data_IF_943828791303
#
_entry.id   IF_943828791303
#
_cell.length_a   1.000
_cell.length_b   1.000
_cell.length_c   1.000
_cell.angle_alpha   90.00
_cell.angle_beta   90.00
_cell.angle_gamma   90.00
#
_symmetry.space_group_name_H-M   'P 1'
#
loop_
_entity.id
_entity.type
_entity.pdbx_description
1 polymer ?
#
# COMPACT_ATOMS: atom_id res chain seq x y z
N UNK A 1 12.37 -42.51 71.59
CA UNK A 1 12.29 -40.89 70.58
C UNK A 1 13.02 -41.02 69.45
N UNK A 2 12.00 -41.28 68.00
CA UNK A 2 12.79 -40.93 67.38
C UNK A 2 11.70 -40.48 65.94
N UNK A 3 10.13 -40.06 66.51
CA UNK A 3 9.03 -39.48 65.51
C UNK A 3 8.74 -38.23 65.14
N UNK A 4 10.23 -37.22 65.55
CA UNK A 4 10.00 -35.97 65.33
C UNK A 4 10.62 -35.41 64.30
N UNK A 5 12.00 -36.32 64.35
CA UNK A 5 13.18 -35.36 63.00
C UNK A 5 12.57 -36.15 61.79
N UNK A 6 11.32 -37.07 61.62
CA UNK A 6 10.93 -37.56 60.16
C UNK A 6 9.90 -36.27 59.91
N UNK A 7 9.38 -35.97 60.92
CA UNK A 7 8.55 -34.86 60.22
C UNK A 7 8.82 -33.74 59.70
N UNK A 8 10.06 -33.29 60.39
CA UNK A 8 10.73 -31.71 59.94
C UNK A 8 11.33 -32.06 58.37
N UNK A 9 11.82 -33.01 58.44
CA UNK A 9 12.63 -33.20 56.97
C UNK A 9 11.30 -33.62 56.06
N UNK A 10 9.82 -34.12 56.20
CA UNK A 10 8.75 -33.96 55.16
C UNK A 10 8.34 -32.79 54.83
N UNK A 11 8.84 -31.80 55.90
CA UNK A 11 7.77 -30.74 55.90
C UNK A 11 8.82 -29.55 54.90
N UNK A 12 10.54 -29.54 55.52
CA UNK A 12 11.15 -28.71 54.62
C UNK A 12 11.10 -29.75 52.89
N UNK A 13 10.94 -30.67 52.65
CA UNK A 13 10.62 -31.10 51.33
C UNK A 13 9.50 -30.63 50.85
N UNK A 14 8.06 -30.74 51.39
CA UNK A 14 7.10 -30.32 50.47
C UNK A 14 7.44 -28.93 50.58
N UNK A 15 7.70 -27.62 51.25
CA UNK A 15 7.94 -26.50 51.53
C UNK A 15 8.89 -25.95 50.05
N UNK A 16 10.03 -27.00 49.94
CA UNK A 16 10.71 -26.73 48.82
C UNK A 16 10.01 -27.25 47.39
N UNK A 17 9.00 -27.93 46.82
CA UNK A 17 8.11 -28.16 46.11
C UNK A 17 7.27 -27.47 45.94
N UNK A 18 6.45 -26.67 46.54
CA UNK A 18 6.03 -25.51 46.78
C UNK A 18 6.34 -24.23 46.20
N UNK A 19 7.35 -24.06 46.69
CA UNK A 19 7.86 -22.82 45.58
C UNK A 19 8.79 -22.93 44.95
N UNK A 20 9.29 -24.25 44.40
CA UNK A 20 9.49 -24.95 43.02
C UNK A 20 8.16 -24.51 41.70
N UNK A 21 7.18 -25.05 42.44
CA UNK A 21 5.71 -24.99 41.84
C UNK A 21 5.49 -23.71 41.37
N UNK A 22 5.74 -22.85 42.88
CA UNK A 22 4.91 -20.86 42.60
C UNK A 22 6.06 -20.26 41.68
N UNK A 23 7.72 -20.36 41.70
CA UNK A 23 8.50 -20.68 40.39
C UNK A 23 8.02 -20.68 39.12
N UNK A 24 7.85 -22.04 39.00
CA UNK A 24 7.23 -22.30 37.86
C UNK A 24 6.34 -21.74 37.41
N UNK A 25 4.98 -21.40 37.97
CA UNK A 25 3.78 -20.13 37.93
C UNK A 25 4.55 -19.34 37.29
N UNK A 26 5.03 -18.56 38.20
CA UNK A 26 5.31 -17.16 37.41
C UNK A 26 6.34 -17.37 36.36
N UNK A 27 7.25 -18.38 35.91
CA UNK A 27 7.75 -18.47 34.59
C UNK A 27 6.99 -19.08 33.27
N UNK A 28 5.75 -19.70 33.80
CA UNK A 28 4.55 -20.01 32.75
C UNK A 28 3.75 -18.82 32.49
N UNK A 29 3.38 -17.76 33.56
CA UNK A 29 2.95 -16.80 33.41
C UNK A 29 3.36 -16.14 32.64
N UNK A 30 4.70 -15.44 32.81
CA UNK A 30 5.54 -14.47 32.15
C UNK A 30 6.11 -15.46 30.69
N UNK A 31 5.41 -15.98 30.01
CA UNK A 31 5.90 -16.98 28.86
C UNK A 31 4.49 -16.50 28.09
N UNK A 32 3.51 -17.04 29.22
CA UNK A 32 2.14 -17.01 28.55
C UNK A 32 1.37 -15.54 27.85
N UNK A 33 1.78 -14.11 28.88
CA UNK A 33 2.16 -12.84 28.74
C UNK A 33 2.89 -12.68 27.25
N UNK A 34 4.07 -13.15 27.28
CA UNK A 34 4.95 -12.72 25.99
C UNK A 34 4.24 -13.32 24.43
N UNK A 35 3.84 -14.44 24.88
CA UNK A 35 3.13 -15.09 23.46
C UNK A 35 2.03 -14.75 22.72
N UNK A 36 1.11 -13.73 24.39
CA UNK A 36 0.41 -13.07 23.61
C UNK A 36 0.77 -12.07 22.98
N UNK A 37 1.39 -11.21 23.52
CA UNK A 37 2.48 -10.09 22.83
C UNK A 37 2.67 -10.45 21.55
N UNK A 38 3.36 -11.68 21.51
CA UNK A 38 3.62 -11.82 20.19
C UNK A 38 2.31 -12.35 18.89
N UNK A 39 1.33 -12.78 19.65
CA UNK A 39 0.04 -12.71 18.68
C UNK A 39 0.19 -11.76 18.09
N UNK A 40 -0.40 -10.76 18.54
CA UNK A 40 -1.11 -9.25 18.65
C UNK A 40 -0.05 -8.85 17.64
N UNK A 41 1.64 -8.38 17.67
CA UNK A 41 2.06 -8.00 16.63
C UNK A 41 2.31 -9.14 15.33
N UNK A 42 2.13 -10.00 15.52
CA UNK A 42 2.09 -10.88 14.31
C UNK A 42 0.36 -10.38 13.87
N UNK A 43 0.26 -10.41 13.66
CA UNK A 43 -1.63 -9.99 13.68
C UNK A 43 -1.75 -8.59 13.04
N UNK A 44 -1.34 -7.91 13.89
CA UNK A 44 -1.17 -6.24 13.36
C UNK A 44 -0.21 -5.91 12.38
N UNK A 45 0.74 -6.60 12.19
CA UNK A 45 1.91 -6.33 10.76
C UNK A 45 1.29 -6.62 9.57
N UNK A 46 0.62 -7.72 9.17
CA UNK A 46 0.11 -8.21 8.03
C UNK A 46 -0.76 -6.87 7.63
N UNK A 47 -2.12 -6.77 8.43
CA UNK A 47 -2.95 -5.72 8.20
C UNK A 47 -2.10 -4.24 7.31
N UNK A 48 -1.15 -3.68 8.32
CA UNK A 48 -0.76 -2.75 8.15
C UNK A 48 -0.33 -3.32 6.74
N UNK A 49 1.05 -4.15 6.43
CA UNK A 49 1.43 -3.92 5.07
C UNK A 49 -0.03 -4.19 4.16
N UNK A 50 -0.81 -5.15 4.23
CA UNK A 50 -1.74 -4.68 3.47
C UNK A 50 -3.04 -3.83 2.79
N UNK A 51 -2.94 -2.74 3.81
CA UNK A 51 -3.00 -1.12 3.76
C UNK A 51 -2.40 -0.97 3.09
N UNK A 52 -1.08 -0.82 2.86
CA UNK A 52 0.13 0.05 2.44
C UNK A 52 0.42 -0.57 0.90
N UNK A 53 0.11 -1.86 0.61
CA UNK A 53 -0.33 -2.03 -1.02
C UNK A 53 -1.59 -1.93 -1.36
N UNK A 54 -2.75 -1.86 -0.48
CA UNK A 54 -3.95 -1.06 -1.13
C UNK A 54 -3.75 0.53 -1.67
N UNK A 55 -3.01 1.41 -0.88
CA UNK A 55 -2.71 2.42 -0.47
C UNK A 55 -2.36 2.78 -1.96
N UNK A 56 -0.84 1.82 -2.32
CA UNK A 56 0.04 2.11 -3.37
C UNK A 56 -0.48 1.66 -4.95
N UNK A 57 -1.48 0.79 -4.85
CA UNK A 57 -2.47 0.16 -5.59
C UNK A 57 -3.88 1.46 -6.26
N UNK A 58 -3.83 1.95 -5.26
CA UNK A 58 -4.95 3.55 -5.10
C UNK A 58 -4.38 4.38 -5.95
N UNK A 59 -3.17 4.51 -5.40
CA UNK A 59 -2.09 6.12 -6.23
C UNK A 59 -2.02 5.90 -7.68
N UNK A 60 -1.41 4.22 -7.89
CA UNK A 60 -1.04 4.00 -9.48
C UNK A 60 -2.46 4.54 -10.01
N UNK A 61 -3.33 3.66 -9.83
CA UNK A 61 -4.44 3.62 -10.50
C UNK A 61 -5.28 5.04 -10.47
N UNK A 62 -4.85 5.87 -9.59
CA UNK A 62 -5.41 7.41 -9.81
C UNK A 62 -5.03 8.04 -10.71
N UNK A 63 -3.67 7.67 -11.00
CA UNK A 63 -2.33 8.36 -11.81
C UNK A 63 -2.80 8.17 -12.82
N UNK A 64 -3.43 6.58 -13.21
CA UNK A 64 -3.50 6.66 -14.85
C UNK A 64 -5.14 6.91 -14.85
N UNK A 65 -5.77 7.21 -14.40
CA UNK A 65 -7.21 7.62 -14.18
C UNK A 65 -6.83 9.51 -14.33
N UNK A 66 -6.27 9.96 -13.93
CA UNK A 66 -5.84 11.33 -14.20
C UNK A 66 -5.13 11.25 -15.64
N UNK A 67 -4.07 10.89 -15.59
CA UNK A 67 -3.68 10.98 -17.55
C UNK A 67 -4.77 10.42 -18.52
N UNK A 68 -5.95 9.52 -18.29
CA UNK A 68 -6.75 9.28 -19.34
C UNK A 68 -7.66 10.25 -19.22
N UNK A 69 -7.90 10.82 -18.38
CA UNK A 69 -9.18 12.19 -17.82
C UNK A 69 -8.38 13.30 -19.16
N UNK A 70 -6.90 13.60 -18.44
CA UNK A 70 -6.55 14.37 -19.28
C UNK A 70 -6.01 14.15 -20.81
N UNK A 71 -5.91 13.23 -21.57
CA UNK A 71 -6.08 12.59 -22.81
C UNK A 71 -7.22 12.80 -23.26
N UNK A 72 -8.37 12.81 -22.72
CA UNK A 72 -9.82 13.02 -23.07
C UNK A 72 -10.22 14.16 -23.07
N UNK A 73 -9.90 15.18 -22.46
CA UNK A 73 -10.17 16.47 -22.03
C UNK A 73 -9.43 17.11 -23.43
N UNK A 74 -8.05 16.97 -23.94
CA UNK A 74 -6.96 17.14 -24.84
C UNK A 74 -8.01 16.84 -26.06
N UNK A 75 -8.10 15.65 -26.22
CA UNK A 75 -9.05 15.27 -27.54
C UNK A 75 -10.57 16.07 -27.98
N UNK A 76 -11.40 16.10 -26.48
CA UNK A 76 -11.96 16.83 -26.39
C UNK A 76 -12.13 18.39 -26.97
N UNK A 77 -11.52 18.97 -26.50
CA UNK A 77 -11.10 20.36 -27.01
C UNK A 77 -10.67 20.40 -28.61
N UNK A 78 -9.42 19.35 -28.94
CA UNK A 78 -9.41 19.57 -29.80
C UNK A 78 -10.17 18.99 -31.29
N UNK A 79 -11.52 18.23 -30.72
CA UNK A 79 -12.62 17.95 -31.48
C UNK A 79 -13.67 19.32 -31.66
N UNK A 80 -13.88 20.00 -30.46
CA UNK A 80 -14.31 20.79 -30.46
C UNK A 80 -13.41 22.27 -31.61
N UNK A 81 -12.66 22.32 -31.31
CA UNK A 81 -11.64 23.30 -32.38
C UNK A 81 -11.89 22.82 -33.46
N UNK A 82 -12.12 21.48 -33.58
CA UNK A 82 -12.01 21.29 -35.74
C UNK A 82 -13.47 21.63 -35.65
N UNK A 83 -14.41 21.46 -35.13
CA UNK A 83 -15.77 21.65 -35.38
C UNK A 83 -16.21 23.46 -35.67
N UNK A 84 -15.64 23.77 -34.67
CA UNK A 84 -16.32 25.59 -34.27
C UNK A 84 -15.23 26.21 -34.40
N UNK A 85 -13.56 26.32 -35.13
CA UNK A 85 -13.21 27.14 -35.54
C UNK A 85 -12.50 26.70 -36.98
N UNK A 86 -13.28 27.46 -38.00
CA UNK A 86 -13.15 27.06 -38.86
C UNK A 86 -11.07 27.63 -39.70
N UNK A 87 -10.57 28.22 -38.90
CA UNK A 87 -9.25 28.59 -38.84
C UNK A 87 -8.10 27.64 -38.55
N UNK A 88 -8.57 27.15 -37.11
CA UNK A 88 -8.26 25.75 -36.74
C UNK A 88 -7.73 24.68 -37.83
N UNK A 89 -8.84 24.50 -38.20
CA UNK A 89 -9.40 23.62 -39.51
C UNK A 89 -8.11 23.26 -40.35
N UNK A 90 -8.50 25.21 -40.65
CA UNK A 90 -7.62 25.58 -42.18
C UNK A 90 -6.33 25.59 -41.81
N UNK A 91 -5.53 25.32 -40.61
CA UNK A 91 -4.23 25.07 -40.29
C UNK A 91 -4.16 23.86 -39.81
N UNK A 92 -4.98 22.85 -39.46
CA UNK A 92 -4.93 21.47 -39.18
C UNK A 92 -5.08 20.73 -40.78
N UNK A 93 -5.42 21.12 -41.58
CA UNK A 93 -5.83 20.99 -43.07
C UNK A 93 -4.49 20.80 -43.56
N UNK A 94 -4.11 22.11 -43.83
CA UNK A 94 -3.04 22.61 -44.53
C UNK A 94 -1.72 22.01 -43.68
N UNK A 95 -1.33 21.85 -42.54
CA UNK A 95 -0.26 21.20 -41.49
C UNK A 95 -0.06 19.70 -42.19
N UNK A 96 -0.97 18.74 -41.71
CA UNK A 96 -1.50 17.74 -41.31
C UNK A 96 -1.71 16.92 -42.88
N UNK A 97 -2.34 17.69 -43.30
CA UNK A 97 -3.39 16.84 -45.03
C UNK A 97 -2.94 17.55 -46.33
N UNK A 98 -2.06 18.40 -46.29
CA UNK A 98 -0.97 19.28 -47.53
C UNK A 98 -1.99 19.67 -48.49
N UNK A 99 -3.27 20.28 -48.09
CA UNK A 99 -4.38 20.86 -48.57
C UNK A 99 -3.61 22.28 -48.84
N UNK A 100 -3.57 22.61 -49.87
CA UNK A 100 -3.74 23.85 -50.64
C UNK A 100 -4.79 24.60 -51.37
N UNK A 101 -4.79 25.85 -51.50
CA UNK A 101 -6.06 26.47 -52.66
C UNK A 101 -5.24 26.17 -53.75
N UNK A 102 -6.35 26.00 -55.00
CA UNK A 102 -5.36 25.80 -56.18
C UNK A 102 -4.61 27.59 -56.74
N UNK A 103 -3.16 27.22 -57.14
CA UNK A 103 -2.46 28.45 -57.05
C UNK A 103 -1.68 29.33 -56.24
N UNK A 104 -1.83 28.27 -54.85
CA UNK A 104 -1.11 28.84 -53.77
C UNK A 104 0.04 29.07 -53.27
N UNK A 105 1.20 29.69 -53.02
CA UNK A 105 2.40 29.13 -52.83
C UNK A 105 2.53 28.92 -51.37
N UNK A 106 2.74 27.57 -50.91
CA UNK A 106 3.18 27.59 -49.22
C UNK A 106 4.41 27.44 -48.93
N UNK A 107 5.25 27.81 -48.28
CA UNK A 107 6.46 27.62 -47.65
C UNK A 107 6.34 26.53 -46.59
N UNK A 108 6.78 25.27 -46.52
CA UNK A 108 6.63 24.08 -45.45
C UNK A 108 8.42 24.37 -45.05
N UNK A 109 8.41 24.81 -43.59
CA UNK A 109 9.36 24.44 -43.10
C UNK A 109 9.98 22.97 -42.72
N UNK A 110 10.86 22.00 -42.66
CA UNK A 110 11.28 20.78 -42.36
C UNK A 110 11.63 20.60 -40.97
N UNK A 111 11.13 20.24 -40.42
CA UNK A 111 11.52 19.99 -39.17
C UNK A 111 12.05 19.11 -38.69
N UNK A 112 13.86 19.03 -38.30
CA UNK A 112 14.72 17.98 -38.61
C UNK A 112 14.25 16.67 -37.35
#
# INVERSE_FOLDING_TARGET
MAKRSVTGVKLKRLEARTRAIQGAFRLSFVAFCVSIGFVVVATAFPQRRDLVKLEEKLKETQQRERAAIAEREYHQIEYRALREDPEFLEIHARDRLDYYRPGERVLKFRRD
#
